data_IF_225529110604
#
_entry.id   IF_225529110604
#
_cell.length_a   1.000
_cell.length_b   1.000
_cell.length_c   1.000
_cell.angle_alpha   90.00
_cell.angle_beta   90.00
_cell.angle_gamma   90.00
#
_symmetry.space_group_name_H-M   'P 1'
#
loop_
_entity.id
_entity.type
_entity.pdbx_description
1 polymer ?
#
# COMPACT_ATOMS: atom_id res chain seq x y z
N UNK A 1 -9.37 -26.78 19.80
CA UNK A 1 -9.37 -26.31 18.10
C UNK A 1 -8.20 -25.63 17.71
N UNK A 2 -7.50 -25.68 16.66
CA UNK A 2 -6.70 -25.03 16.23
C UNK A 2 -7.24 -23.77 16.11
N UNK A 3 -7.10 -22.51 16.41
CA UNK A 3 -7.42 -21.34 15.92
C UNK A 3 -7.84 -20.84 14.55
N UNK A 4 -8.31 -20.72 13.66
CA UNK A 4 -8.19 -20.74 12.43
C UNK A 4 -7.38 -19.46 12.08
N UNK A 5 -6.37 -19.92 11.04
CA UNK A 5 -5.65 -18.94 10.18
C UNK A 5 -6.45 -17.48 10.13
N UNK A 6 -5.68 -16.18 10.35
CA UNK A 6 -6.53 -15.20 10.15
C UNK A 6 -5.59 -14.92 8.27
N UNK A 7 -7.18 -14.75 7.64
CA UNK A 7 -6.71 -14.12 6.34
C UNK A 7 -5.99 -12.76 6.27
N UNK A 8 -5.41 -12.55 4.74
CA UNK A 8 -4.75 -10.99 4.80
C UNK A 8 -5.90 -10.23 4.90
N UNK A 9 -7.35 -10.36 4.08
CA UNK A 9 -8.47 -9.67 4.14
C UNK A 9 -8.93 -8.89 5.51
N UNK A 10 -8.87 -10.08 6.60
CA UNK A 10 -9.22 -9.91 7.93
C UNK A 10 -8.25 -9.11 8.53
N UNK A 11 -7.08 -9.12 8.13
CA UNK A 11 -6.24 -8.46 9.22
C UNK A 11 -5.91 -7.37 8.40
N UNK A 12 -6.46 -6.65 7.45
CA UNK A 12 -6.23 -5.43 7.38
C UNK A 12 -7.68 -4.57 7.15
N UNK A 13 -8.66 -5.21 7.66
CA UNK A 13 -10.27 -4.92 8.30
C UNK A 13 -10.09 -4.55 9.52
N UNK A 14 -9.22 -5.30 10.16
CA UNK A 14 -8.72 -5.19 11.43
C UNK A 14 -7.71 -3.94 12.44
N UNK A 15 -6.90 -3.73 11.29
CA UNK A 15 -5.95 -2.62 11.10
C UNK A 15 -6.84 -1.47 11.07
N UNK A 16 -7.96 -1.53 10.02
CA UNK A 16 -8.66 0.33 9.85
C UNK A 16 -9.82 0.07 11.04
N UNK A 17 -10.06 -0.92 11.34
CA UNK A 17 -10.83 -1.03 12.57
C UNK A 17 -10.40 -0.12 13.96
N UNK A 18 -8.94 -0.64 14.45
CA UNK A 18 -8.07 -0.23 15.58
C UNK A 18 -7.62 0.79 14.89
N UNK A 19 -7.42 1.72 14.22
CA UNK A 19 -6.74 2.71 13.66
C UNK A 19 -8.05 3.97 13.42
N UNK A 20 -9.14 3.44 12.93
CA UNK A 20 -10.41 4.32 13.41
C UNK A 20 -10.80 4.24 15.23
N UNK A 21 -10.90 2.90 15.72
CA UNK A 21 -11.20 3.04 17.10
C UNK A 21 -10.46 3.90 17.60
N UNK A 22 -8.74 4.39 17.42
CA UNK A 22 -8.13 5.19 18.22
C UNK A 22 -8.47 6.89 17.85
N UNK A 23 -9.15 6.72 16.91
CA UNK A 23 -8.95 7.81 15.95
C UNK A 23 -8.02 8.67 15.53
N UNK A 24 -7.23 8.13 15.31
CA UNK A 24 -6.04 7.99 14.42
C UNK A 24 -6.34 8.69 12.43
N UNK A 25 -5.59 9.52 12.45
CA UNK A 25 -5.41 9.72 10.53
C UNK A 25 -4.73 8.70 10.06
N UNK A 26 -4.76 8.46 9.36
CA UNK A 26 -3.86 7.50 8.62
C UNK A 26 -4.68 7.34 7.20
N UNK A 27 -3.47 6.61 6.49
CA UNK A 27 -3.54 6.13 4.85
C UNK A 27 -2.49 4.64 4.59
N UNK A 28 -3.30 4.02 3.99
CA UNK A 28 -3.03 2.47 3.57
C UNK A 28 -1.83 2.83 2.65
N UNK A 29 -0.80 2.31 2.33
CA UNK A 29 0.53 2.36 1.39
C UNK A 29 0.74 1.51 0.45
N UNK A 30 1.72 1.19 -0.17
CA UNK A 30 2.57 -0.07 -0.23
C UNK A 30 1.88 -1.01 -1.20
N UNK A 31 1.67 -2.01 -0.94
CA UNK A 31 1.14 -3.25 -1.77
C UNK A 31 -0.32 -3.16 -2.04
N UNK A 32 -1.18 -2.52 -1.19
CA UNK A 32 -2.29 -2.40 -1.36
C UNK A 32 -2.77 -1.17 -1.80
N UNK A 33 -2.17 0.02 -2.07
CA UNK A 33 -2.07 0.95 -3.02
C UNK A 33 -1.75 0.80 -4.42
N UNK A 34 -0.40 0.02 -4.92
CA UNK A 34 -0.55 -0.76 -5.79
C UNK A 34 -1.59 -1.66 -6.42
N UNK A 35 -2.32 -2.28 -5.82
CA UNK A 35 -3.07 -3.08 -5.73
C UNK A 35 -4.68 -2.40 -6.26
N UNK A 36 -5.18 -1.52 -5.55
CA UNK A 36 -6.37 -0.49 -5.47
C UNK A 36 -5.92 0.16 -7.46
N UNK A 37 -4.87 0.50 -7.57
CA UNK A 37 -4.60 1.39 -8.67
C UNK A 37 -4.10 0.91 -10.09
N UNK A 38 -2.95 -0.32 -9.60
CA UNK A 38 -2.16 -0.93 -10.38
C UNK A 38 -2.15 -2.46 -10.42
N UNK A 39 -1.32 -3.06 -10.86
CA UNK A 39 -1.29 -4.66 -11.14
C UNK A 39 -1.64 -5.12 -9.46
N UNK A 40 -2.06 -5.95 -9.13
CA UNK A 40 -2.14 -6.42 -7.87
C UNK A 40 -0.99 -7.50 -7.60
N UNK A 41 -0.31 -7.77 -6.74
CA UNK A 41 0.37 -8.62 -6.30
C UNK A 41 0.72 -9.21 -4.99
N UNK A 42 0.49 -10.24 -4.11
CA UNK A 42 1.00 -10.42 -2.93
C UNK A 42 1.81 -10.00 -2.42
N UNK A 43 1.84 -9.58 -0.88
CA UNK A 43 2.08 -8.79 0.37
C UNK A 43 2.09 -9.75 1.51
N UNK A 44 2.93 -10.08 2.50
CA UNK A 44 2.87 -10.22 3.55
C UNK A 44 2.48 -9.14 4.63
N UNK A 45 3.29 -7.79 4.28
CA UNK A 45 2.83 -6.71 5.28
C UNK A 45 1.84 -5.63 4.06
N UNK A 46 1.69 -4.88 5.81
CA UNK A 46 0.42 -3.92 5.37
C UNK A 46 1.13 -2.35 5.82
N UNK A 47 1.62 -1.84 4.89
CA UNK A 47 2.11 -0.31 5.15
C UNK A 47 0.75 0.59 5.46
N UNK A 48 0.91 1.10 6.65
CA UNK A 48 0.25 2.34 6.94
C UNK A 48 0.85 3.66 7.21
N UNK A 49 0.93 5.05 6.70
CA UNK A 49 1.00 5.83 7.45
C UNK A 49 0.22 6.32 8.52
N UNK A 50 0.48 6.69 9.80
CA UNK A 50 -0.33 7.03 10.60
C UNK A 50 0.26 8.39 11.69
N UNK A 51 -0.75 9.27 11.40
CA UNK A 51 -1.06 10.48 12.26
C UNK A 51 -1.28 11.10 13.32
N UNK A 52 0.35 9.92 14.41
CA UNK A 52 -0.27 9.70 15.62
C UNK A 52 -0.40 11.11 16.38
N UNK A 53 -1.41 11.07 17.00
CA UNK A 53 -1.43 11.98 18.42
C UNK A 53 -0.96 11.55 19.48
N UNK A 54 0.02 12.32 20.44
CA UNK A 54 0.52 12.09 21.27
C UNK A 54 -0.32 11.42 22.85
N UNK A 55 -0.94 12.03 22.95
CA UNK A 55 -2.22 11.37 23.93
C UNK A 55 -3.00 10.31 23.56
N UNK A 56 -2.94 9.64 22.82
CA UNK A 56 -3.67 8.78 21.95
C UNK A 56 -3.01 7.24 21.42
N UNK A 57 -1.53 7.10 22.12
CA UNK A 57 -0.52 6.00 21.55
C UNK A 57 -1.11 5.18 22.67
N UNK A 58 -1.29 4.97 24.21
CA UNK A 58 -2.26 3.82 24.71
C UNK A 58 -3.72 3.50 24.06
N UNK A 59 -4.26 4.46 23.99
CA UNK A 59 -5.44 4.00 23.02
C UNK A 59 -5.60 2.89 21.57
N UNK A 60 -4.47 3.55 21.03
CA UNK A 60 -3.80 2.69 19.60
C UNK A 60 -3.86 1.31 20.17
N UNK A 61 -2.46 1.22 20.97
CA UNK A 61 -2.04 0.32 21.47
C UNK A 61 -3.41 -0.97 21.67
N UNK A 62 -4.09 -0.45 22.84
CA UNK A 62 -5.07 -1.52 23.23
C UNK A 62 -6.08 -1.43 21.67
N UNK A 63 -6.39 -0.77 20.95
CA UNK A 63 -7.28 -0.78 20.16
C UNK A 63 -6.84 -1.67 18.95
N UNK A 64 -5.61 -2.04 18.75
CA UNK A 64 -4.92 -3.06 18.36
C UNK A 64 -5.23 -4.68 19.04
N UNK A 65 -4.83 -4.50 20.44
CA UNK A 65 -4.71 -5.67 20.86
C UNK A 65 -6.14 -6.14 21.16
N UNK A 66 -7.09 -5.38 21.20
CA UNK A 66 -8.31 -6.08 20.88
C UNK A 66 -8.83 -7.04 19.91
N UNK A 67 -7.93 -6.25 18.54
CA UNK A 67 -8.14 -6.79 17.59
C UNK A 67 -7.24 -8.05 17.10
N UNK A 68 -6.77 -8.71 18.23
CA UNK A 68 -5.80 -9.85 17.96
C UNK A 68 -4.43 -9.36 17.27
N UNK A 69 -3.90 -8.09 17.43
CA UNK A 69 -2.56 -7.72 17.12
C UNK A 69 -1.21 -7.79 18.63
N UNK A 70 -0.31 -7.68 18.20
CA UNK A 70 0.87 -7.83 19.23
C UNK A 70 1.47 -6.52 19.04
N UNK A 71 1.29 -5.79 19.98
CA UNK A 71 2.27 -4.81 19.80
C UNK A 71 1.63 -3.73 21.01
N UNK A 72 3.14 -3.38 22.01
CA UNK A 72 3.06 -2.74 23.23
C UNK A 72 2.86 -0.98 22.73
N UNK A 73 2.32 -0.09 23.79
CA UNK A 73 2.23 1.13 23.88
C UNK A 73 4.08 1.70 23.60
N UNK A 74 5.30 0.82 24.51
CA UNK A 74 6.14 1.50 24.13
C UNK A 74 7.18 1.34 22.97
N UNK A 75 6.61 0.47 22.57
CA UNK A 75 7.16 -0.09 20.76
C UNK A 75 6.59 1.16 20.08
N UNK A 76 5.38 1.61 20.02
CA UNK A 76 4.73 2.85 19.30
C UNK A 76 5.29 3.97 19.96
N UNK A 77 5.76 4.24 20.92
CA UNK A 77 6.40 5.55 21.58
C UNK A 77 7.36 5.47 20.98
N UNK A 78 8.50 4.88 21.01
CA UNK A 78 9.70 4.54 20.54
C UNK A 78 9.71 4.96 18.82
N UNK A 79 9.20 3.92 18.22
CA UNK A 79 9.15 4.47 16.81
C UNK A 79 8.82 5.49 16.73
N UNK A 80 7.48 6.36 17.38
CA UNK A 80 7.40 7.73 17.09
C UNK A 80 8.46 8.80 17.38
N UNK A 81 9.45 8.57 18.47
CA UNK A 81 10.18 9.46 18.81
C UNK A 81 11.45 9.22 18.26
N UNK A 82 11.87 8.37 17.36
CA UNK A 82 12.74 7.80 16.49
C UNK A 82 12.47 8.57 14.70
N UNK A 83 10.84 8.77 14.68
CA UNK A 83 10.31 8.62 13.65
C UNK A 83 10.84 7.44 12.75
N UNK A 84 10.90 6.41 13.31
CA UNK A 84 10.81 5.04 12.57
C UNK A 84 9.58 4.03 12.39
N UNK A 85 9.55 3.25 11.98
CA UNK A 85 8.18 1.95 11.40
C UNK A 85 7.97 1.57 12.93
N UNK A 86 7.36 1.14 13.23
CA UNK A 86 6.29 0.17 14.47
C UNK A 86 5.85 -1.27 13.22
N UNK A 87 6.65 -2.06 13.58
CA UNK A 87 5.81 -3.20 13.01
C UNK A 87 4.88 -4.25 14.11
N UNK A 88 3.59 -4.48 13.72
CA UNK A 88 2.56 -4.64 14.61
C UNK A 88 2.01 -6.64 14.23
N UNK A 89 2.70 -6.74 14.86
CA UNK A 89 2.10 -8.53 14.04
C UNK A 89 0.76 -9.21 14.51
N UNK A 90 0.06 -9.96 13.83
CA UNK A 90 -0.80 -10.32 13.97
C UNK A 90 -1.22 -11.69 14.55
N UNK A 91 -1.77 -11.98 15.94
CA UNK A 91 -1.60 -13.20 16.90
C UNK A 91 -1.86 -14.74 15.87
N UNK A 92 -2.48 -14.00 15.34
CA UNK A 92 -3.38 -15.90 14.41
C UNK A 92 -2.62 -16.08 13.07
N UNK A 93 -1.94 -15.21 12.38
CA UNK A 93 -1.11 -15.14 11.05
C UNK A 93 -0.01 -14.72 10.98
N UNK A 94 1.17 -15.23 9.70
CA UNK A 94 1.95 -14.85 9.86
C UNK A 94 2.23 -13.04 9.01
N UNK A 95 1.02 -12.02 8.81
CA UNK A 95 0.95 -11.06 8.41
C UNK A 95 0.90 -9.88 9.78
N UNK A 96 1.86 -9.53 9.36
CA UNK A 96 2.02 -7.99 9.97
C UNK A 96 1.85 -7.17 9.60
N UNK A 97 1.69 -5.77 9.91
CA UNK A 97 1.54 -3.78 9.95
C UNK A 97 2.82 -3.74 10.09
N UNK A 98 2.92 -2.40 9.17
CA UNK A 98 4.41 -1.67 9.19
C UNK A 98 3.45 0.00 9.30
N UNK A 99 3.84 0.43 10.44
CA UNK A 99 3.11 1.47 10.98
C UNK A 99 4.20 2.55 10.71
N UNK A 100 3.91 3.31 9.83
CA UNK A 100 5.33 4.61 9.73
C UNK A 100 4.20 5.89 10.40
N UNK A 101 5.55 6.67 11.19
CA UNK A 101 4.82 8.13 11.56
C UNK A 101 4.59 9.33 10.64
N UNK A 102 3.67 9.78 10.11
CA UNK A 102 3.60 10.81 9.77
C UNK A 102 4.48 12.41 9.57
N UNK A 103 5.99 11.81 10.14
CA UNK A 103 7.02 12.81 10.71
C UNK A 103 6.92 13.63 9.42
N UNK A 104 7.18 13.37 8.29
CA UNK A 104 7.55 13.77 7.14
C UNK A 104 6.55 14.77 6.23
N UNK A 105 7.00 15.79 5.57
CA UNK A 105 5.78 16.84 5.05
C UNK A 105 5.10 15.09 3.87
N UNK A 106 5.87 14.88 3.20
CA UNK A 106 5.28 13.40 2.46
C UNK A 106 4.46 12.57 2.83
N UNK A 107 4.84 12.42 4.05
CA UNK A 107 3.67 11.29 4.90
C UNK A 107 2.38 12.23 5.38
N UNK A 108 2.35 13.10 5.51
CA UNK A 108 1.07 14.00 5.89
C UNK A 108 0.28 14.50 4.53
N UNK A 109 1.32 14.67 3.43
CA UNK A 109 0.76 14.85 2.18
C UNK A 109 -0.40 13.44 1.73
N UNK A 110 0.39 12.45 1.98
CA UNK A 110 -0.02 11.27 1.60
C UNK A 110 -1.64 10.96 2.33
N UNK A 111 -1.93 11.31 3.58
CA UNK A 111 -3.15 11.15 4.63
C UNK A 111 -4.27 12.43 3.62
N UNK A 112 -3.38 13.62 3.73
CA UNK A 112 -4.45 14.39 2.94
C UNK A 112 -4.68 14.44 1.94
N UNK A 113 -4.26 13.52 0.71
CA UNK A 113 -4.86 13.23 -0.34
C UNK A 113 -5.18 11.92 -0.51
N UNK A 114 -5.20 11.21 0.87
CA UNK A 114 -5.70 10.00 0.47
C UNK A 114 -7.42 9.73 -0.53
N UNK A 115 -7.53 8.73 -0.95
CA UNK A 115 -8.76 8.26 -1.76
C UNK A 115 -9.51 7.40 -1.10
N UNK A 116 -10.68 7.05 -0.35
CA UNK A 116 -11.69 6.35 -0.31
C UNK A 116 -11.77 5.50 -1.04
N UNK A 117 -11.30 4.19 -0.99
CA UNK A 117 -11.56 3.11 -1.58
C UNK A 117 -12.80 2.15 -1.77
N UNK A 118 -13.38 1.36 -1.90
CA UNK A 118 -14.05 0.22 -1.33
C UNK A 118 -13.29 -0.75 -1.89
N UNK A 119 -12.81 -1.46 -0.66
CA UNK A 119 -12.26 -2.56 -1.04
C UNK A 119 -12.97 -4.23 0.06
N UNK A 120 -13.42 -5.05 -0.93
CA UNK A 120 -13.86 -6.16 -0.10
C UNK A 120 -15.45 -5.14 0.40
N UNK A 121 -16.03 -5.40 1.70
CA UNK A 121 -16.96 -4.81 2.53
C UNK A 121 -16.53 -3.78 3.23
N UNK A 122 -15.11 -3.30 2.81
CA UNK A 122 -14.53 -1.86 4.19
C UNK A 122 -14.39 -1.04 3.10
N UNK A 123 -13.97 0.02 3.39
CA UNK A 123 -13.73 0.86 2.75
C UNK A 123 -12.55 1.82 3.18
N UNK A 124 -11.63 1.53 3.03
CA UNK A 124 -9.88 1.90 3.15
C UNK A 124 -9.63 3.43 2.24
N UNK A 125 -9.30 4.26 3.72
CA UNK A 125 -8.22 5.44 3.26
C UNK A 125 -6.95 4.84 2.29
N UNK A 126 -7.10 5.25 0.89
CA UNK A 126 -5.38 4.93 -0.01
C UNK A 126 -5.10 5.85 -0.44
N UNK A 127 -3.22 5.82 -0.62
CA UNK A 127 -2.52 6.80 -0.90
C UNK A 127 -2.95 6.95 -2.19
N UNK A 128 -3.11 8.35 -2.88
CA UNK A 128 -3.52 8.84 -4.10
C UNK A 128 -2.59 7.89 -5.66
N UNK A 129 -3.00 7.52 -6.35
CA UNK A 129 -1.93 7.14 -7.67
C UNK A 129 -0.86 7.86 -8.18
N UNK A 130 -1.34 9.35 -7.96
CA UNK A 130 0.06 10.05 -8.29
C UNK A 130 1.08 9.96 -6.94
N UNK A 131 0.88 10.35 -5.69
CA UNK A 131 1.46 9.77 -4.50
C UNK A 131 2.43 8.49 -4.97
N UNK A 132 1.75 7.55 -4.92
CA UNK A 132 2.35 5.83 -4.96
C UNK A 132 3.09 6.00 -6.33
N UNK A 133 3.00 6.37 -7.05
CA UNK A 133 3.55 6.52 -8.06
C UNK A 133 4.95 6.97 -7.93
N UNK A 134 4.76 8.07 -7.55
CA UNK A 134 6.16 8.82 -6.81
C UNK A 134 7.00 8.37 -6.00
N UNK A 135 6.56 7.58 -4.70
CA UNK A 135 7.21 7.11 -3.99
C UNK A 135 7.74 5.90 -4.15
N UNK A 136 7.35 5.16 -5.13
CA UNK A 136 7.95 3.80 -5.99
C UNK A 136 9.13 4.13 -6.76
N UNK A 137 9.12 5.28 -7.31
CA UNK A 137 10.31 5.62 -8.07
C UNK A 137 11.18 6.40 -6.69
N UNK A 138 10.66 6.68 -5.47
CA UNK A 138 12.13 7.50 -4.78
C UNK A 138 12.32 6.28 -4.01
N UNK A 139 11.65 5.18 -3.86
CA UNK A 139 12.46 3.36 -3.18
C UNK A 139 12.98 3.05 -4.82
N UNK A 140 12.89 3.25 -5.68
CA UNK A 140 13.84 2.55 -7.09
C UNK A 140 13.92 1.76 -7.23
N UNK A 141 13.76 -0.01 -6.37
CA UNK A 141 13.65 -1.34 -6.82
C UNK A 141 13.22 -1.42 -7.72
N UNK A 142 13.68 -2.94 -8.58
CA UNK A 142 12.72 -2.98 -10.14
C UNK A 142 11.30 -3.22 -9.94
N UNK A 143 10.67 -3.77 -8.81
CA UNK A 143 9.59 -3.74 -8.65
C UNK A 143 8.97 -2.66 -8.32
N UNK A 144 9.53 -1.69 -7.93
CA UNK A 144 8.68 -0.21 -7.48
C UNK A 144 8.91 0.27 -8.42
N UNK A 145 9.47 0.32 -9.69
CA UNK A 145 9.38 1.01 -11.37
C UNK A 145 8.22 0.32 -11.88
N UNK A 146 8.27 -1.02 -11.73
CA UNK A 146 7.13 -2.01 -11.93
C UNK A 146 5.70 -1.54 -11.71
N UNK A 147 5.62 -1.43 -10.25
CA UNK A 147 4.52 -1.12 -9.76
C UNK A 147 4.24 0.78 -10.07
N UNK A 148 5.18 1.04 -10.08
CA UNK A 148 4.72 2.33 -10.60
C UNK A 148 4.36 2.79 -12.15
N UNK A 149 4.67 1.77 -12.87
CA UNK A 149 4.40 1.76 -14.60
C UNK A 149 2.78 1.25 -14.62
N UNK A 150 2.48 0.04 -13.38
CA UNK A 150 1.60 -0.28 -13.97
C UNK A 150 0.39 0.43 -13.26
N UNK A 151 0.47 1.24 -12.20
CA UNK A 151 -0.48 2.33 -12.12
C UNK A 151 -0.40 3.46 -13.07
N UNK A 152 0.40 4.19 -13.82
CA UNK A 152 0.49 4.94 -14.36
C UNK A 152 -0.32 4.62 -15.71
N UNK A 153 -0.50 3.35 -16.27
CA UNK A 153 -0.46 2.90 -17.77
C UNK A 153 -1.87 2.89 -17.00
N UNK A 154 -2.82 2.15 -15.94
CA UNK A 154 -3.86 2.23 -15.40
C UNK A 154 -4.89 3.64 -15.23
N UNK A 155 -4.36 4.36 -14.67
CA UNK A 155 -4.67 5.24 -14.01
C UNK A 155 -4.49 6.83 -15.28
N UNK A 156 -3.80 6.73 -16.27
CA UNK A 156 -3.47 7.75 -16.91
C UNK A 156 -4.35 8.90 -17.20
N UNK A 157 -5.86 8.99 -17.46
CA UNK A 157 -6.58 9.40 -17.85
C UNK A 157 -7.25 10.27 -16.46
N UNK A 158 -6.85 9.80 -15.76
CA UNK A 158 -7.35 10.20 -14.12
C UNK A 158 -6.22 10.53 -13.55
N UNK A 159 -5.06 10.68 -13.59
CA UNK A 159 -3.76 11.28 -13.22
C UNK A 159 -4.00 13.12 -13.13
N UNK A 160 -3.68 13.55 -11.97
CA UNK A 160 -3.71 14.57 -12.08
C UNK A 160 -1.79 14.93 -12.37
N UNK A 161 -1.48 14.97 -13.93
CA UNK A 161 -0.05 14.98 -14.04
C UNK A 161 0.44 16.15 -13.67
N UNK A 162 0.39 17.39 -13.81
CA UNK A 162 0.72 18.74 -13.23
C UNK A 162 1.18 18.64 -11.77
N UNK A 163 0.58 18.47 -11.02
CA UNK A 163 0.43 17.73 -9.42
C UNK A 163 1.19 16.55 -9.09
N UNK A 164 1.82 15.43 -10.01
CA UNK A 164 2.21 14.61 -9.52
C UNK A 164 3.72 15.04 -9.98
N UNK A 165 4.41 15.84 -11.40
CA UNK A 165 5.31 16.21 -11.66
C UNK A 165 6.26 16.98 -10.66
N UNK A 166 5.41 18.07 -10.09
CA UNK A 166 5.66 18.77 -8.70
C UNK A 166 5.89 18.11 -7.87
N UNK A 167 5.30 17.17 -7.41
CA UNK A 167 5.88 16.43 -6.17
C UNK A 167 6.63 15.28 -6.88
N UNK A 168 7.18 14.81 -7.79
CA UNK A 168 8.55 14.51 -8.50
C UNK A 168 9.68 15.01 -8.09
N UNK A 169 9.50 16.11 -8.71
CA UNK A 169 10.55 17.09 -8.99
C UNK A 169 11.42 17.81 -7.29
N UNK A 170 10.22 17.84 -6.07
CA UNK A 170 10.42 18.12 -4.68
C UNK A 170 11.14 16.65 -4.18
N UNK A 171 10.43 15.41 -4.69
CA UNK A 171 11.11 14.37 -4.48
C UNK A 171 12.58 13.81 -5.23
N UNK A 172 13.06 15.00 -5.93
CA UNK A 172 14.48 13.96 -6.83
C UNK A 172 14.20 13.52 -7.95
N UNK A 173 13.20 13.16 -8.36
CA UNK A 173 12.88 11.70 -9.37
C UNK A 173 11.85 12.21 -10.55
N UNK A 174 12.14 13.51 -10.78
CA UNK A 174 11.37 13.76 -11.98
C UNK A 174 11.79 13.59 -13.36
N UNK A 175 13.29 12.78 -13.28
CA UNK A 175 13.58 12.28 -14.76
C UNK A 175 13.11 10.98 -15.03
N UNK A 176 13.05 10.16 -13.78
CA UNK A 176 12.58 8.45 -13.35
C UNK A 176 11.36 8.75 -14.10
N UNK A 177 10.66 9.58 -13.41
CA UNK A 177 9.08 9.82 -13.60
C UNK A 177 8.57 9.92 -15.42
N UNK A 178 9.55 10.50 -15.91
CA UNK A 178 9.46 10.89 -17.14
C UNK A 178 10.00 10.33 -17.99
N UNK A 179 11.09 8.95 -17.66
CA UNK A 179 11.46 7.89 -18.40
C UNK A 179 10.09 7.18 -18.05
N UNK A 180 9.58 6.75 -17.37
CA UNK A 180 8.40 5.95 -16.62
C UNK A 180 7.31 6.55 -17.94
N UNK A 181 6.91 8.10 -18.17
CA UNK A 181 6.11 8.30 -18.96
C UNK A 181 6.57 7.48 -20.48
N UNK A 182 7.66 8.06 -20.91
CA UNK A 182 7.87 7.26 -21.98
C UNK A 182 7.64 5.53 -22.30
N UNK A 183 8.21 4.62 -21.80
CA UNK A 183 7.91 3.19 -21.26
C UNK A 183 6.69 3.10 -21.49
N UNK A 184 5.82 4.16 -20.83
CA UNK A 184 4.06 3.58 -20.99
C UNK A 184 3.72 4.22 -22.10
N UNK A 185 4.24 4.92 -22.85
CA UNK A 185 4.05 5.71 -24.00
C UNK A 185 4.31 4.42 -25.41
N UNK A 186 5.78 3.80 -24.90
CA UNK A 186 6.13 2.09 -25.84
C UNK A 186 4.88 0.85 -25.68
N UNK A 187 4.65 0.98 -23.99
CA UNK A 187 3.67 -0.39 -24.08
C UNK A 187 2.43 0.16 -24.63
N UNK A 188 1.82 0.90 -24.95
CA UNK A 188 0.55 1.36 -25.40
C UNK A 188 0.62 1.35 -27.43
N UNK A 189 2.18 1.67 -27.58
CA UNK A 189 2.25 1.57 -29.07
C UNK A 189 2.56 0.01 -29.78
N UNK A 190 3.18 -1.18 -28.66
CA UNK A 190 3.59 -2.25 -29.06
C UNK A 190 2.58 -3.55 -28.24
N UNK A 191 2.35 -3.43 -27.30
CA UNK A 191 1.64 -4.50 -26.58
C UNK A 191 0.35 -4.68 -25.58
N UNK A 192 -0.68 -3.96 -26.86
CA UNK A 192 -2.18 -3.70 -26.12
C UNK A 192 -2.80 -5.12 -25.43
N UNK A 193 -2.07 -6.34 -25.95
CA UNK A 193 -2.55 -7.81 -25.38
C UNK A 193 -1.44 -8.21 -24.00
N UNK A 194 -0.30 -8.18 -23.58
CA UNK A 194 0.29 -8.86 -22.67
C UNK A 194 -0.68 -8.34 -21.38
N UNK A 195 0.30 -7.18 -21.12
CA UNK A 195 -0.40 -6.28 -19.32
C UNK A 195 -1.83 -7.02 -19.10
N UNK A 196 -2.44 -6.43 -20.38
CA UNK A 196 -4.29 -7.16 -20.18
C UNK A 196 -4.76 -8.30 -19.66
N UNK A 197 -3.72 -9.29 -20.08
CA UNK A 197 -3.57 -10.15 -20.02
C UNK A 197 -3.28 -11.15 -18.65
N UNK A 198 -2.01 -10.54 -18.20
CA UNK A 198 -1.75 -10.72 -16.89
C UNK A 198 -2.65 -10.12 -15.39
N UNK A 199 -3.04 -8.66 -16.07
CA UNK A 199 -4.53 -8.38 -15.61
C UNK A 199 -5.32 -9.16 -14.83
N UNK A 200 -5.34 -9.36 -15.98
CA UNK A 200 -6.70 -10.47 -15.81
C UNK A 200 -6.89 -11.74 -14.68
N UNK A 201 -5.60 -12.05 -15.56
CA UNK A 201 -5.12 -13.19 -14.71
C UNK A 201 -5.15 -13.27 -12.74
N UNK A 202 -3.69 -11.99 -12.89
CA UNK A 202 -4.37 -11.40 -11.22
C UNK A 202 -5.00 -11.52 -10.58
N UNK A 203 -6.36 -10.73 -12.00
CA UNK A 203 -7.90 -10.65 -10.81
C UNK A 203 -8.48 -11.74 -10.46
N UNK A 204 -8.50 -12.23 -11.52
CA UNK A 204 -9.06 -14.28 -10.84
C UNK A 204 -8.50 -15.35 -9.89
N UNK A 205 -7.28 -15.01 -9.89
CA UNK A 205 -6.40 -15.46 -8.81
C UNK A 205 -6.66 -14.80 -7.08
N UNK A 206 -7.20 -13.48 -7.21
CA UNK A 206 -7.35 -12.87 -6.11
C UNK A 206 -8.86 -13.73 -5.77
N UNK A 207 -9.59 -13.16 -6.71
CA UNK A 207 -11.04 -13.74 -6.80
C UNK A 207 -11.24 -15.33 -6.77
N UNK A 208 -10.45 -15.94 -6.48
CA UNK A 208 -10.58 -17.38 -6.12
C UNK A 208 -9.76 -17.79 -4.75
N UNK A 209 -9.44 -16.89 -3.64
CA UNK A 209 -8.88 -16.87 -2.63
C UNK A 209 -7.41 -17.24 -2.67
N UNK A 210 -6.98 -18.01 -3.41
CA UNK A 210 -5.72 -18.20 -3.74
C UNK A 210 -4.36 -17.39 -3.80
N UNK A 211 -3.69 -17.53 -2.56
CA UNK A 211 -2.79 -16.63 -2.46
C UNK A 211 -1.43 -17.44 -3.33
N UNK A 212 -1.35 -16.93 -4.80
CA UNK A 212 0.00 -17.41 -5.47
C UNK A 212 0.96 -16.69 -5.56
N UNK A 213 2.02 -16.95 -5.60
CA UNK A 213 3.59 -16.33 -5.49
C UNK A 213 3.54 -15.97 -7.23
N UNK A 214 3.99 -14.62 -7.27
CA UNK A 214 4.76 -14.37 -8.57
C UNK A 214 5.02 -15.48 -9.35
N UNK A 215 5.83 -16.57 -9.00
CA UNK A 215 6.69 -17.24 -9.34
C UNK A 215 5.92 -18.48 -10.08
N UNK A 216 4.97 -18.80 -9.08
CA UNK A 216 3.64 -19.82 -9.82
C UNK A 216 3.01 -19.48 -11.19
N UNK A 217 2.35 -17.77 -11.11
CA UNK A 217 1.87 -17.47 -12.34
C UNK A 217 3.26 -17.57 -13.29
N UNK A 218 4.38 -17.33 -13.08
CA UNK A 218 5.27 -17.62 -14.48
C UNK A 218 5.09 -19.14 -14.91
N UNK A 219 4.76 -20.07 -14.23
CA UNK A 219 5.07 -21.23 -14.32
C UNK A 219 4.35 -22.28 -15.17
N UNK A 220 3.12 -21.56 -15.36
CA UNK A 220 2.16 -21.98 -16.05
C UNK A 220 1.97 -21.70 -17.48
N UNK A 221 3.30 -20.77 -17.90
CA UNK A 221 3.10 -20.01 -19.53
C UNK A 221 4.53 -20.74 -20.07
N UNK A 222 5.23 -21.74 -19.55
CA UNK A 222 6.36 -22.67 -19.83
C UNK A 222 6.01 -24.18 -20.39
#
# INVERSE_FOLDING_TARGET
MPEKRRSFVAVVKAAERSLRAAGMDHVFVGALAVGAFGVPRTTADVDVIVDYREGRVDSLAEAFRRQGFRVSADDLRDALAEKSHCTVHDARSEFHLDLVPAARATAKDAIRHSVSVRWRNTTLPIADPEHTIVMKLVYGSEQDVEDALGIYVRQRKRLGLRRMRQFASRQGVLDDLRDLERKAVEIKSGARGTLEREIARARKHIQSGKTVSLEELRREDA
#
